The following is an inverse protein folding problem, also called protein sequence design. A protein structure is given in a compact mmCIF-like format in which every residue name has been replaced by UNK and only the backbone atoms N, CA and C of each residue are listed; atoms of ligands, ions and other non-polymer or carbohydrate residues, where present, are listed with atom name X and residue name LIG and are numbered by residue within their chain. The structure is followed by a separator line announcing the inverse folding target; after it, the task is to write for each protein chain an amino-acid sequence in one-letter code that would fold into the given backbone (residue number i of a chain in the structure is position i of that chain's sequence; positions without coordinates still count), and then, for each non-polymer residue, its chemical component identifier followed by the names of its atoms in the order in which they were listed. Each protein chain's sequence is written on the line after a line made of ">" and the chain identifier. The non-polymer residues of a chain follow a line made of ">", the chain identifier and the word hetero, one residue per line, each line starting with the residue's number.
data_IF_079877746926
#
_entry.id   IF_079877746926
#
_cell.length_a   1.000
_cell.length_b   1.000
_cell.length_c   1.000
_cell.angle_alpha   90.00
_cell.angle_beta   90.00
_cell.angle_gamma   90.00
#
_symmetry.space_group_name_H-M   'P 1'
#
loop_
_entity.id
_entity.type
_entity.pdbx_description
1 polymer ?
#
# COMPACT_ATOMS: atom_id res chain seq x y z
N UNK A 1 9.49 -4.55 -9.80
CA UNK A 1 9.44 -3.39 -8.77
C UNK A 1 8.40 -2.94 -8.25
N UNK A 2 8.63 -2.60 -7.19
CA UNK A 2 7.10 -1.54 -6.31
C UNK A 2 6.98 -0.03 -6.88
N UNK A 3 6.19 0.13 -7.00
CA UNK A 3 6.20 2.36 -7.45
C UNK A 3 6.16 2.89 -6.28
N UNK A 4 6.07 3.83 -6.03
CA UNK A 4 5.97 5.02 -4.85
C UNK A 4 4.65 5.05 -3.91
N UNK A 5 3.92 5.06 -5.06
CA UNK A 5 2.05 4.69 -4.87
C UNK A 5 1.94 3.27 -3.94
N UNK A 6 2.60 2.57 -4.58
CA UNK A 6 2.11 0.88 -4.10
C UNK A 6 2.97 0.90 -3.02
N UNK A 7 3.77 1.69 -2.51
CA UNK A 7 4.68 1.27 -1.16
C UNK A 7 3.72 2.17 -0.27
N UNK A 8 3.94 3.26 -0.68
CA UNK A 8 2.75 4.61 0.03
C UNK A 8 1.89 3.22 1.40
N UNK A 9 1.10 2.97 0.58
CA UNK A 9 -0.39 2.17 0.64
C UNK A 9 0.29 0.84 1.58
N UNK A 10 1.00 0.53 1.64
CA UNK A 10 1.52 -0.65 2.21
C UNK A 10 2.06 -0.27 3.45
N UNK A 11 3.14 1.07 3.44
CA UNK A 11 3.68 1.55 4.63
C UNK A 11 2.14 1.80 5.49
N UNK A 12 0.91 2.48 5.00
CA UNK A 12 -0.33 2.97 5.73
C UNK A 12 -0.97 1.84 5.86
N UNK A 13 -1.25 0.85 5.28
CA UNK A 13 -1.42 -0.38 6.37
C UNK A 13 -0.92 -1.07 7.49
N UNK A 14 0.11 -0.71 7.02
CA UNK A 14 1.75 -1.16 8.37
C UNK A 14 1.64 -0.13 9.72
N UNK A 15 1.10 1.07 9.48
CA UNK A 15 0.95 1.49 10.81
C UNK A 15 -0.55 1.74 10.90
N UNK A 16 -1.12 1.64 10.00
CA UNK A 16 -2.77 1.66 10.51
C UNK A 16 -3.41 0.54 10.58
N UNK A 17 -3.04 -0.71 10.31
CA UNK A 17 -3.28 -1.86 10.33
C UNK A 17 -4.32 -2.59 8.98
N UNK A 18 -5.52 -2.46 9.23
CA UNK A 18 -6.72 -2.68 8.64
C UNK A 18 -7.40 -1.76 7.57
N UNK A 19 -7.36 -1.46 6.82
CA UNK A 19 -8.48 0.02 6.01
C UNK A 19 -9.16 -0.40 5.51
N UNK A 20 -10.29 0.34 5.58
CA UNK A 20 -11.60 0.25 5.42
C UNK A 20 -11.64 0.83 4.02
N UNK A 21 -10.91 2.07 3.57
CA UNK A 21 -10.82 2.37 2.06
C UNK A 21 -9.49 2.18 1.64
N UNK A 22 -8.96 2.14 0.43
CA UNK A 22 -8.11 1.96 -0.13
C UNK A 22 -7.84 3.36 -0.68
N UNK A 23 -8.46 4.26 -0.64
CA UNK A 23 -8.17 5.82 -1.40
C UNK A 23 -7.28 6.51 -0.87
N UNK A 24 -6.54 7.49 -0.96
CA UNK A 24 -6.74 8.04 -2.29
C UNK A 24 -6.35 7.21 -3.53
N UNK A 25 -5.24 5.98 -3.04
CA UNK A 25 -4.28 5.13 -4.50
C UNK A 25 -6.03 4.68 -5.32
N UNK A 26 -4.92 4.68 -6.47
CA UNK A 26 -5.81 4.48 -7.83
C UNK A 26 -6.08 2.76 -7.47
N UNK A 27 -7.48 2.35 -8.36
CA UNK A 27 -7.53 1.10 -8.39
C UNK A 27 -6.46 0.14 -8.81
N UNK A 28 -5.79 0.23 -10.15
CA UNK A 28 -5.21 0.19 -10.58
C UNK A 28 -3.66 -0.28 -9.71
N UNK A 29 -2.99 0.63 -8.84
CA UNK A 29 -2.65 -0.07 -7.66
C UNK A 29 -2.64 -1.07 -6.96
N UNK A 30 -4.22 -0.86 -6.39
CA UNK A 30 -4.59 -2.05 -5.39
C UNK A 30 -4.48 -3.39 -6.06
N UNK A 31 -5.06 -3.45 -6.95
CA UNK A 31 -5.02 -4.58 -7.99
C UNK A 31 -4.11 -4.80 -8.55
N UNK A 32 -2.67 -4.35 -8.42
CA UNK A 32 -1.61 -4.61 -9.15
C UNK A 32 -0.51 -5.53 -7.59
N UNK A 33 -0.94 -4.36 -6.21
CA UNK A 33 -0.88 -5.62 -5.02
C UNK A 33 -1.35 -6.67 -4.70
N UNK A 34 -2.59 -6.70 -4.74
CA UNK A 34 -3.93 -7.90 -4.75
C UNK A 34 -3.51 -8.85 -5.90
N UNK A 35 -2.82 -8.96 -7.33
CA UNK A 35 -2.67 -10.26 -7.94
C UNK A 35 -0.97 -10.19 -7.44
N UNK A 36 -0.48 -9.56 -6.56
CA UNK A 36 0.84 -10.38 -5.98
C UNK A 36 1.22 -10.65 -4.64
N UNK A 37 -0.18 -10.62 -3.89
CA UNK A 37 -0.75 -11.23 -3.10
C UNK A 37 0.13 -10.69 -1.77
N UNK A 38 0.59 -9.46 -1.58
CA UNK A 38 0.86 -8.45 -1.15
C UNK A 38 -0.35 -7.86 0.04
N UNK A 39 -1.51 -7.31 -0.42
CA UNK A 39 -2.51 -6.66 0.13
C UNK A 39 -4.07 -8.39 0.03
N UNK A 40 -4.98 -8.37 0.82
CA UNK A 40 -6.04 -8.98 0.20
C UNK A 40 -7.13 -8.34 0.89
N UNK A 41 -8.45 -8.27 0.53
CA UNK A 41 -9.52 -7.76 0.84
C UNK A 41 -10.01 -9.38 1.78
N UNK A 42 -10.40 -8.71 3.01
CA UNK A 42 -11.84 -9.05 3.71
C UNK A 42 -12.96 -8.93 3.46
N UNK A 43 -13.38 -10.13 2.49
CA UNK A 43 -14.68 -10.33 1.83
C UNK A 43 -15.43 -10.37 3.26
N UNK A 44 -16.25 -9.20 3.65
CA UNK A 44 -17.45 -9.91 4.63
C UNK A 44 -18.58 -10.58 3.75
N UNK A 45 -18.80 -12.01 4.44
CA UNK A 45 -18.87 -12.90 3.08
C UNK A 45 -20.65 -12.56 3.27
N UNK A 46 -21.15 -11.84 2.33
CA UNK A 46 -22.11 -11.59 1.60
C UNK A 46 -22.02 -11.14 0.22
N UNK A 47 -22.43 -11.80 -0.63
CA UNK A 47 -22.58 -11.66 -1.92
C UNK A 47 -23.07 -10.23 -2.52
N UNK A 48 -23.10 -9.27 -3.52
CA UNK A 48 -23.74 -8.17 -3.74
C UNK A 48 -23.53 -6.92 -3.68
N UNK A 49 -22.51 -6.51 -2.77
CA UNK A 49 -23.02 -5.03 -1.85
C UNK A 49 -21.38 -4.38 -2.80
N UNK A 50 -21.53 -3.19 -3.08
CA UNK A 50 -20.23 -2.64 -3.09
C UNK A 50 -19.52 -2.44 -2.47
N UNK A 51 -18.02 -2.98 -2.46
CA UNK A 51 -17.04 -3.76 -1.99
C UNK A 51 -16.34 -2.10 -0.91
N UNK A 52 -17.00 -1.99 0.12
CA UNK A 52 -16.42 -1.54 1.51
C UNK A 52 -15.86 -2.39 2.13
N UNK A 53 -14.77 -3.38 1.44
CA UNK A 53 -14.05 -4.41 2.14
C UNK A 53 -12.95 -3.72 3.20
N UNK A 54 -12.99 -4.46 4.42
CA UNK A 54 -11.74 -4.57 5.02
C UNK A 54 -10.29 -4.87 4.11
N UNK A 55 -9.61 -3.98 3.86
CA UNK A 55 -8.20 -4.39 3.47
C UNK A 55 -6.98 -4.76 4.31
N UNK A 56 -6.44 -6.02 4.11
CA UNK A 56 -5.35 -6.36 5.18
C UNK A 56 -4.00 -6.47 4.24
N UNK A 57 -3.06 -5.89 5.15
CA UNK A 57 -1.61 -6.12 4.79
C UNK A 57 -1.39 -7.98 5.31
N UNK A 58 -0.58 -8.34 3.65
CA UNK A 58 -0.40 -9.81 4.13
C UNK A 58 1.17 -10.04 4.80
N UNK A 59 1.19 -11.07 5.33
CA UNK A 59 2.71 -11.43 5.73
C UNK A 59 3.68 -11.38 4.33
N UNK A 60 3.21 -11.60 3.27
CA UNK A 60 4.09 -10.98 2.33
C UNK A 60 4.35 -9.83 1.84
N UNK A 61 3.36 -8.66 2.05
CA UNK A 61 3.46 -7.27 2.20
C UNK A 61 4.60 -6.97 2.76
N UNK A 62 4.31 -7.37 4.49
CA UNK A 62 4.84 -7.04 5.50
C UNK A 62 6.50 -7.04 5.46
N UNK A 63 7.04 -8.34 4.78
CA UNK A 63 8.47 -8.53 4.71
C UNK A 63 8.82 -7.74 3.31
N UNK A 64 7.90 -7.27 2.43
CA UNK A 64 8.63 -6.48 1.18
C UNK A 64 8.86 -5.00 1.28
N UNK A 65 8.23 -4.07 2.68
CA UNK A 65 8.44 -2.85 3.03
C UNK A 65 9.12 -3.02 4.26
N UNK A 66 10.91 -3.11 4.04
CA UNK A 66 11.53 -2.91 5.23
C UNK A 66 11.84 -1.84 5.76
N UNK A 67 11.99 -1.30 7.31
CA UNK A 67 11.24 -0.20 7.95
C UNK A 67 12.37 0.73 7.27
N UNK A 68 13.65 0.83 6.85
CA UNK A 68 14.29 1.32 6.28
C UNK A 68 13.80 1.96 5.57
N UNK A 69 12.63 2.22 4.71
CA UNK A 69 11.86 2.86 3.75
C UNK A 69 11.47 4.32 4.23
N UNK A 70 11.27 4.34 5.54
CA UNK A 70 11.10 5.48 5.74
C UNK A 70 12.12 7.06 5.99
N UNK A 71 13.01 6.30 5.02
CA UNK A 71 13.75 7.48 5.04
C UNK A 71 14.12 8.00 3.26
N UNK A 72 12.82 7.86 2.83
CA UNK A 72 13.04 8.79 1.58
C UNK A 72 11.71 9.83 1.63
N UNK A 73 12.61 10.62 2.38
CA UNK A 73 12.67 12.54 2.44
C UNK A 73 13.17 12.15 1.71
N UNK A 74 13.20 13.30 0.53
CA UNK A 74 14.06 14.04 -0.43
C UNK A 74 15.44 13.69 -0.28
N UNK A 75 16.06 13.71 -1.17
CA UNK A 75 17.60 13.18 -1.49
C UNK A 75 17.89 13.66 -3.37
N UNK A 76 16.20 14.46 -3.91
CA UNK A 76 17.17 15.32 -5.05
C UNK A 76 16.86 16.39 -4.50
N UNK A 77 18.22 17.40 -4.49
CA UNK A 77 18.28 18.77 -5.01
C UNK A 77 20.03 18.70 -4.66
N UNK A 78 20.70 18.42 -5.14
CA UNK A 78 22.11 19.15 -5.58
C UNK A 78 21.58 20.06 -6.96
N UNK A 79 21.55 21.48 -6.22
CA UNK A 79 21.66 22.62 -6.98
C UNK A 79 22.43 23.40 -6.22
N UNK A 80 23.50 23.40 -7.23
CA UNK A 80 24.89 25.17 -7.16
C UNK A 80 24.56 25.90 -6.58
N UNK A 81 25.29 27.01 -5.91
CA UNK A 81 25.08 27.82 -5.18
C UNK A 81 26.69 28.35 -4.83
N UNK A 82 27.66 28.19 -5.42
CA UNK A 82 28.93 29.04 -5.81
C UNK A 82 28.30 30.75 -6.11
#
# INVERSE_FOLDING_TARGET
>A
MLTPGQRALLQRMRREGALLSVRPWEMTTVRSLLARGLVRPRARRRAGDNQRGLWFLTARGTRIIPASFLRTGSGEEGQSRQ
#
